data_IF_495549008694
#
_entry.id   IF_495549008694
#
_cell.length_a   1.000
_cell.length_b   1.000
_cell.length_c   1.000
_cell.angle_alpha   90.00
_cell.angle_beta   90.00
_cell.angle_gamma   90.00
#
_symmetry.space_group_name_H-M   'P 1'
#
loop_
_entity.id
_entity.type
_entity.pdbx_description
1 polymer ?
#
# COMPACT_ATOMS: atom_id res chain seq x y z
N UNK A 1 39.34 31.29 38.08
CA UNK A 1 40.69 31.40 37.62
C UNK A 1 41.64 31.33 38.34
N UNK A 2 41.73 30.27 39.13
CA UNK A 2 42.62 29.94 40.17
C UNK A 2 43.53 28.29 40.15
N UNK A 3 42.14 27.29 40.19
CA UNK A 3 42.75 26.53 39.84
C UNK A 3 43.90 26.04 39.05
N UNK A 4 44.00 26.82 37.55
CA UNK A 4 44.98 26.21 36.57
C UNK A 4 46.24 27.15 36.76
N UNK A 5 46.65 27.90 37.89
CA UNK A 5 47.55 28.67 37.82
C UNK A 5 48.15 27.62 38.67
N UNK A 6 48.22 26.95 39.62
CA UNK A 6 48.56 25.68 40.57
C UNK A 6 48.81 24.99 40.01
N UNK A 7 48.26 24.45 38.94
CA UNK A 7 48.32 22.71 38.21
C UNK A 7 49.34 22.75 37.34
N UNK A 8 49.93 21.36 37.68
CA UNK A 8 51.28 20.92 36.72
C UNK A 8 50.68 21.22 35.36
N UNK A 9 51.55 21.67 34.47
CA UNK A 9 51.36 21.55 33.14
C UNK A 9 51.11 20.61 32.28
N UNK A 10 50.89 19.36 32.55
CA UNK A 10 50.09 18.38 32.27
C UNK A 10 48.52 18.02 32.45
N UNK A 11 48.64 18.66 33.59
CA UNK A 11 46.70 18.94 34.16
C UNK A 11 46.39 20.13 33.04
N UNK A 12 47.26 21.30 32.96
CA UNK A 12 46.36 22.30 32.20
C UNK A 12 45.68 21.84 30.49
N UNK A 13 47.14 21.15 30.16
CA UNK A 13 47.05 20.17 28.63
C UNK A 13 45.90 19.88 28.68
N UNK A 14 45.69 18.51 29.81
CA UNK A 14 44.87 17.89 30.23
C UNK A 14 43.10 18.35 29.73
N UNK A 15 42.52 19.56 30.90
CA UNK A 15 41.56 20.41 31.09
C UNK A 15 41.32 21.27 29.65
N UNK A 16 41.78 21.27 28.23
CA UNK A 16 41.87 21.81 27.34
C UNK A 16 41.15 20.88 26.72
N UNK A 17 41.93 19.39 26.25
CA UNK A 17 41.80 18.22 25.53
C UNK A 17 40.45 17.62 26.22
N UNK A 18 40.11 17.62 27.16
CA UNK A 18 38.99 16.57 27.71
C UNK A 18 37.37 17.30 27.21
N UNK A 19 37.58 18.03 27.65
CA UNK A 19 36.11 19.14 26.84
C UNK A 19 35.85 19.22 25.45
N UNK A 20 37.15 19.09 24.58
CA UNK A 20 37.26 19.16 23.12
C UNK A 20 36.98 17.48 23.08
N UNK A 21 36.90 16.86 23.60
CA UNK A 21 36.85 14.86 23.54
C UNK A 21 35.76 15.24 23.43
N UNK A 22 34.92 15.70 24.55
CA UNK A 22 33.50 15.18 25.21
C UNK A 22 32.79 16.39 24.03
N UNK A 23 33.34 17.37 23.41
CA UNK A 23 32.35 17.80 22.16
C UNK A 23 32.29 17.00 20.98
N UNK A 24 33.26 16.16 20.74
CA UNK A 24 33.22 15.41 19.58
C UNK A 24 32.54 14.12 19.99
N UNK A 25 32.70 13.38 21.16
CA UNK A 25 31.69 12.46 21.04
C UNK A 25 30.36 12.77 20.92
N UNK A 26 29.98 13.85 21.65
CA UNK A 26 28.81 15.00 21.72
C UNK A 26 28.12 14.77 20.66
N UNK A 27 28.72 15.79 19.53
CA UNK A 27 28.31 15.26 18.20
C UNK A 27 28.65 14.07 17.26
N UNK A 28 29.23 13.14 17.48
CA UNK A 28 28.87 11.73 16.72
C UNK A 28 27.90 11.32 17.54
N UNK A 29 27.34 11.37 18.60
CA UNK A 29 25.76 10.92 19.47
C UNK A 29 25.17 11.44 18.34
N UNK A 30 25.18 12.68 18.49
CA UNK A 30 23.53 13.30 17.85
C UNK A 30 23.96 12.72 16.02
N UNK A 31 24.97 12.78 15.71
CA UNK A 31 24.90 12.35 14.04
C UNK A 31 24.23 11.09 14.07
N UNK A 32 24.85 10.15 14.83
CA UNK A 32 24.52 8.44 14.66
C UNK A 32 22.62 8.38 15.03
N UNK A 33 22.52 9.10 16.14
CA UNK A 33 20.80 9.17 16.48
C UNK A 33 20.09 9.73 14.90
N UNK A 34 20.55 10.56 14.33
CA UNK A 34 19.59 11.46 13.07
C UNK A 34 20.23 10.40 12.22
N UNK A 35 21.00 9.84 11.70
CA UNK A 35 21.25 9.13 10.95
C UNK A 35 20.58 7.84 11.15
N UNK A 36 20.31 6.98 12.22
CA UNK A 36 19.63 5.76 12.27
C UNK A 36 18.13 6.00 12.50
N UNK A 37 17.65 7.37 13.15
CA UNK A 37 16.35 7.74 12.56
C UNK A 37 16.27 8.24 10.99
N UNK A 38 16.68 8.72 10.19
CA UNK A 38 16.69 8.73 8.89
C UNK A 38 16.63 7.68 8.19
N UNK A 39 17.36 6.65 8.29
CA UNK A 39 17.71 5.29 8.46
C UNK A 39 16.18 4.18 8.10
N UNK A 40 15.73 4.48 9.22
CA UNK A 40 14.61 3.71 10.36
C UNK A 40 13.40 4.54 9.15
N UNK A 41 13.11 5.71 9.10
CA UNK A 41 12.42 6.22 7.82
C UNK A 41 12.35 5.96 6.76
N UNK A 42 13.65 5.88 6.03
CA UNK A 42 13.41 5.42 4.73
C UNK A 42 13.11 3.63 4.52
N UNK A 43 13.89 3.32 5.31
CA UNK A 43 13.76 1.90 5.52
C UNK A 43 11.74 1.45 6.09
N UNK A 44 10.75 1.82 6.50
CA UNK A 44 10.02 2.41 6.60
C UNK A 44 8.79 2.50 5.28
N UNK A 45 9.34 3.91 4.72
CA UNK A 45 9.41 4.43 3.23
C UNK A 45 8.46 3.03 2.60
N UNK A 46 10.46 3.05 1.99
CA UNK A 46 10.09 1.63 1.31
C UNK A 46 9.23 0.08 1.21
N UNK A 47 9.71 0.31 2.77
CA UNK A 47 8.78 -1.27 2.85
C UNK A 47 7.56 -1.45 3.48
N UNK A 48 7.05 -0.51 3.74
CA UNK A 48 5.67 0.10 4.08
C UNK A 48 4.65 0.94 3.12
N UNK A 49 4.75 1.98 3.04
CA UNK A 49 4.32 3.03 1.78
C UNK A 49 4.32 2.58 0.77
N UNK A 50 5.47 1.88 0.19
CA UNK A 50 5.98 2.16 -1.22
C UNK A 50 5.27 0.72 -1.54
N UNK A 51 5.22 -0.45 -0.81
CA UNK A 51 4.29 -1.77 -1.08
C UNK A 51 2.72 -1.30 -1.47
N UNK A 52 2.31 -0.49 -0.23
CA UNK A 52 1.10 -0.53 0.23
C UNK A 52 0.62 0.88 -1.37
N UNK A 53 1.38 1.64 -2.19
CA UNK A 53 1.27 1.75 -3.10
C UNK A 53 0.83 1.20 -4.25
N UNK A 54 2.25 0.32 -4.18
CA UNK A 54 1.84 -0.90 -5.35
C UNK A 54 0.59 -1.54 -5.50
N UNK A 55 0.33 -1.69 -4.19
CA UNK A 55 -0.71 -2.90 -3.95
C UNK A 55 -1.87 -2.22 -4.76
N UNK A 56 -2.22 -0.94 -3.87
CA UNK A 56 -3.48 -0.53 -4.07
C UNK A 56 -3.56 0.24 -5.89
N UNK A 57 -2.33 0.48 -6.91
CA UNK A 57 -2.16 0.38 -8.30
C UNK A 57 -2.40 -0.61 -8.52
N UNK A 58 -2.13 -2.04 -7.86
CA UNK A 58 -2.71 -3.49 -8.80
C UNK A 58 -4.05 -3.71 -8.47
N UNK A 59 -4.39 -2.97 -7.55
CA UNK A 59 -5.99 -3.10 -6.98
C UNK A 59 -7.09 -2.39 -8.13
N UNK A 60 -6.92 -1.14 -8.47
CA UNK A 60 -7.24 -0.46 -9.33
C UNK A 60 -7.28 -0.92 -10.30
N UNK A 61 -6.18 -1.59 -10.78
CA UNK A 61 -6.40 -2.23 -12.20
C UNK A 61 -7.49 -3.88 -11.58
N UNK A 62 -7.60 -4.33 -11.08
CA UNK A 62 -8.32 -5.50 -10.88
C UNK A 62 -9.67 -5.42 -10.44
N UNK A 63 -10.31 -4.23 -10.47
CA UNK A 63 -11.50 -3.27 -10.22
C UNK A 63 -11.97 -3.22 -11.93
N UNK A 64 -10.91 -2.81 -12.38
CA UNK A 64 -11.14 -2.34 -13.71
C UNK A 64 -11.13 -3.45 -14.75
N UNK A 65 -10.66 -4.52 -14.54
CA UNK A 65 -10.24 -6.05 -14.86
C UNK A 65 -11.48 -6.97 -14.89
N UNK A 66 -12.21 -6.84 -13.55
CA UNK A 66 -14.02 -7.16 -13.32
C UNK A 66 -14.87 -6.71 -13.75
N UNK A 67 -15.36 -5.68 -14.09
CA UNK A 67 -15.94 -4.79 -15.07
C UNK A 67 -15.56 -5.58 -16.54
N UNK A 68 -14.29 -5.52 -17.17
CA UNK A 68 -14.16 -5.93 -18.54
C UNK A 68 -14.75 -7.56 -18.06
N UNK A 69 -14.32 -8.37 -17.50
CA UNK A 69 -14.15 -9.91 -17.62
C UNK A 69 -16.03 -9.85 -17.06
N UNK A 70 -16.92 -9.20 -16.51
CA UNK A 70 -17.79 -9.58 -16.67
C UNK A 70 -18.78 -9.39 -17.93
N UNK A 71 -18.35 -8.21 -19.04
CA UNK A 71 -18.86 -7.90 -20.16
C UNK A 71 -18.14 -9.04 -20.85
N UNK A 72 -16.94 -10.19 -20.52
CA UNK A 72 -16.65 -11.07 -21.73
C UNK A 72 -17.48 -12.42 -21.26
N UNK A 73 -18.12 -12.20 -19.78
CA UNK A 73 -18.94 -13.48 -19.04
C UNK A 73 -20.41 -13.49 -19.93
N UNK A 74 -20.59 -11.92 -19.96
CA UNK A 74 -21.97 -11.65 -20.81
C UNK A 74 -22.03 -12.68 -21.85
N UNK A 75 -20.88 -11.93 -22.95
CA UNK A 75 -20.66 -12.01 -24.18
C UNK A 75 -20.31 -13.26 -24.88
N UNK A 76 -19.60 -14.07 -23.91
CA UNK A 76 -19.59 -15.58 -24.52
C UNK A 76 -19.88 -16.73 -24.63
N UNK A 77 -20.21 -17.46 -25.45
CA UNK A 77 -20.88 -18.86 -25.08
C UNK A 77 -20.53 -19.84 -24.42
N UNK A 78 -21.18 -19.94 -23.26
CA UNK A 78 -21.25 -21.09 -22.01
C UNK A 78 -20.47 -22.15 -22.66
N UNK A 79 -20.43 -22.22 -23.38
CA UNK A 79 -20.08 -24.21 -24.53
C UNK A 79 -19.03 -23.88 -24.47
N UNK A 80 -17.82 -21.79 -24.55
CA UNK A 80 -16.51 -22.30 -24.90
C UNK A 80 -15.76 -22.15 -23.59
N UNK A 81 -14.14 -22.59 -23.91
CA UNK A 81 -13.41 -22.38 -22.82
C UNK A 81 -13.20 -20.38 -22.58
N UNK A 82 -13.53 -20.08 -23.80
CA UNK A 82 -13.61 -18.83 -23.08
C UNK A 82 -14.15 -17.99 -22.25
N UNK A 83 -15.29 -18.29 -22.10
CA UNK A 83 -16.53 -18.36 -21.16
C UNK A 83 -15.74 -18.75 -19.88
N UNK A 84 -15.33 -20.11 -19.45
CA UNK A 84 -14.99 -20.39 -18.13
C UNK A 84 -13.41 -19.65 -18.03
N UNK A 85 -12.53 -19.12 -18.42
CA UNK A 85 -11.72 -18.50 -18.62
C UNK A 85 -11.99 -17.20 -17.78
N UNK A 86 -12.75 -16.27 -18.66
CA UNK A 86 -13.35 -15.30 -18.53
C UNK A 86 -14.35 -15.23 -16.54
N UNK A 87 -14.68 -15.82 -16.47
CA UNK A 87 -15.64 -16.43 -15.22
C UNK A 87 -14.57 -16.86 -14.25
N UNK A 88 -13.40 -17.44 -14.19
CA UNK A 88 -12.21 -17.40 -13.42
C UNK A 88 -11.74 -16.41 -13.14
N UNK A 89 -11.25 -15.25 -14.37
CA UNK A 89 -10.43 -13.97 -13.99
C UNK A 89 -11.43 -13.09 -13.64
N UNK A 90 -13.04 -12.98 -13.14
CA UNK A 90 -13.71 -12.44 -12.66
C UNK A 90 -13.29 -12.91 -11.08
N UNK A 91 -13.57 -14.19 -10.82
CA UNK A 91 -13.63 -14.59 -9.34
C UNK A 91 -12.05 -14.13 -9.04
N UNK A 92 -11.27 -14.59 -10.10
CA UNK A 92 -9.13 -14.06 -9.37
C UNK A 92 -9.43 -12.41 -9.35
N UNK A 93 -10.06 -11.79 -10.47
CA UNK A 93 -9.39 -10.13 -10.08
C UNK A 93 -10.58 -9.79 -8.66
N UNK A 94 -11.50 -10.19 -8.54
CA UNK A 94 -12.29 -9.72 -7.30
C UNK A 94 -11.68 -10.22 -6.13
N UNK A 95 -10.99 -11.32 -5.88
CA UNK A 95 -10.06 -12.20 -4.82
C UNK A 95 -9.17 -11.12 -4.78
N UNK A 96 -8.40 -11.02 -6.02
CA UNK A 96 -7.03 -10.04 -5.61
C UNK A 96 -6.82 -8.83 -5.17
N UNK A 97 -8.14 -8.07 -5.61
CA UNK A 97 -8.69 -6.74 -5.07
C UNK A 97 -8.44 -6.92 -3.09
N UNK A 98 -9.28 -7.60 -2.65
CA UNK A 98 -9.73 -7.62 -1.21
C UNK A 98 -8.40 -7.51 -1.04
N UNK A 99 -7.56 -8.96 -1.47
CA UNK A 99 -6.88 -9.34 -0.53
C UNK A 99 -5.41 -8.20 -0.86
N UNK A 100 -5.33 -7.48 -1.54
CA UNK A 100 -4.35 -6.25 -1.76
C UNK A 100 -4.63 -5.27 -0.81
N UNK A 101 -6.15 -4.68 -0.72
CA UNK A 101 -6.70 -3.75 0.11
C UNK A 101 -6.40 -4.59 1.35
N UNK A 102 -6.75 -4.89 1.94
CA UNK A 102 -6.27 -5.79 3.04
C UNK A 102 -4.72 -5.89 3.42
N UNK A 103 -3.80 -5.94 2.49
CA UNK A 103 -2.33 -6.10 2.61
C UNK A 103 -2.14 -4.52 3.31
N UNK A 104 -2.66 -3.57 2.23
CA UNK A 104 -2.94 -2.00 2.38
C UNK A 104 -2.80 -2.01 3.26
N UNK A 105 -3.75 -2.18 4.27
CA UNK A 105 -3.78 -1.76 5.86
C UNK A 105 -3.31 -1.94 6.93
N UNK A 106 -2.65 -3.32 6.40
CA UNK A 106 -1.67 -3.78 7.13
C UNK A 106 -0.30 -2.75 7.06
N UNK A 107 -0.13 -3.51 5.99
CA UNK A 107 1.19 -2.17 6.03
C UNK A 107 1.17 -0.50 6.20
N UNK A 108 0.08 -0.14 5.90
CA UNK A 108 0.01 1.35 5.90
C UNK A 108 -1.56 1.88 6.82
N UNK A 109 -1.32 1.46 8.18
CA UNK A 109 -2.83 1.96 9.01
C UNK A 109 -3.10 3.21 9.11
N UNK A 110 -2.42 4.17 9.16
CA UNK A 110 -2.79 5.41 9.06
C UNK A 110 -3.62 5.89 7.81
N UNK A 111 -3.95 5.11 6.57
CA UNK A 111 -4.79 5.06 5.68
C UNK A 111 -5.60 3.94 5.63
N UNK A 112 -5.91 3.80 6.45
CA UNK A 112 -7.13 2.67 6.43
C UNK A 112 -8.51 2.89 6.25
N UNK A 113 -8.48 4.52 6.32
CA UNK A 113 -9.71 5.17 5.99
C UNK A 113 -9.69 5.01 4.60
N UNK A 114 -8.98 5.48 4.21
CA UNK A 114 -8.68 5.88 2.18
C UNK A 114 -9.15 4.64 1.92
N UNK A 115 -8.18 3.45 2.37
CA UNK A 115 -8.75 2.54 1.86
C UNK A 115 -10.14 1.56 2.23
N UNK A 116 -10.55 1.70 3.00
CA UNK A 116 -11.98 1.24 3.25
C UNK A 116 -12.89 2.20 2.50
N UNK A 117 -12.66 3.49 2.18
CA UNK A 117 -13.64 3.85 1.36
C UNK A 117 -13.16 3.75 -0.39
N UNK A 118 -12.51 3.52 -0.76
CA UNK A 118 -11.99 2.53 -1.94
C UNK A 118 -12.80 1.52 -1.89
N UNK A 119 -12.92 0.72 -0.91
CA UNK A 119 -12.93 -0.84 -0.87
C UNK A 119 -14.49 -0.94 -0.73
N UNK A 120 -15.17 -0.09 -0.64
CA UNK A 120 -16.45 0.35 -0.61
C UNK A 120 -16.90 0.54 -1.87
N UNK A 121 -16.77 1.70 -2.49
CA UNK A 121 -16.85 1.81 -3.49
C UNK A 121 -16.98 0.76 -5.27
N UNK A 122 -15.69 0.24 -4.31
CA UNK A 122 -15.35 -1.16 -5.58
C UNK A 122 -16.23 -2.50 -4.98
N UNK A 123 -17.09 -2.82 -3.73
CA UNK A 123 -17.87 -3.35 -3.84
C UNK A 123 -19.44 -3.33 -4.29
N UNK A 124 -19.70 -1.91 -4.14
CA UNK A 124 -21.03 -1.24 -5.44
C UNK A 124 -20.94 -1.83 -6.73
N UNK A 125 -19.61 -1.61 -7.72
CA UNK A 125 -19.39 -2.13 -8.32
C UNK A 125 -19.39 -3.64 -8.97
N UNK A 126 -18.65 -4.26 -7.51
CA UNK A 126 -19.30 -6.33 -7.49
C UNK A 126 -20.58 -6.30 -7.70
N UNK A 127 -21.07 -5.87 -6.94
CA UNK A 127 -22.37 -6.06 -6.43
C UNK A 127 -22.92 -6.09 -7.57
N UNK A 128 -23.00 -4.99 -8.66
CA UNK A 128 -23.59 -4.54 -9.94
C UNK A 128 -23.21 -5.55 -11.01
N UNK A 129 -21.85 -5.98 -11.15
CA UNK A 129 -21.47 -6.68 -11.97
C UNK A 129 -21.79 -8.49 -12.02
N UNK A 130 -22.31 -8.81 -10.86
CA UNK A 130 -22.83 -9.86 -9.91
C UNK A 130 -24.12 -9.83 -10.27
N UNK A 131 -24.66 -8.94 -10.17
CA UNK A 131 -26.28 -9.24 -11.07
C UNK A 131 -26.10 -9.29 -12.29
N UNK A 132 -25.22 -8.61 -12.80
CA UNK A 132 -25.25 -8.21 -13.92
C UNK A 132 -25.17 -9.73 -14.78
N UNK A 133 -24.14 -10.88 -14.52
CA UNK A 133 -23.84 -12.08 -14.35
C UNK A 133 -24.81 -12.54 -14.59
N UNK A 134 -25.74 -12.40 -13.75
CA UNK A 134 -26.63 -13.42 -12.86
C UNK A 134 -27.90 -13.38 -13.84
N UNK A 135 -28.37 -11.92 -14.49
CA UNK A 135 -28.98 -11.68 -15.24
C UNK A 135 -28.85 -12.28 -16.50
N UNK A 136 -27.52 -12.26 -17.11
CA UNK A 136 -26.86 -13.13 -18.57
C UNK A 136 -27.06 -14.67 -18.14
N UNK A 137 -26.72 -15.05 -17.30
CA UNK A 137 -27.08 -16.59 -17.07
C UNK A 137 -28.60 -16.97 -17.28
N UNK A 138 -29.38 -15.86 -16.62
CA UNK A 138 -30.58 -16.50 -16.76
C UNK A 138 -31.87 -15.69 -18.03
N UNK A 139 -30.76 -15.79 -19.68
CA UNK A 139 -31.16 -14.99 -20.50
C UNK A 139 -32.07 -13.47 -20.50
N UNK A 140 -31.91 -12.90 -19.04
CA UNK A 140 -32.08 -11.76 -19.00
C UNK A 140 -31.13 -10.68 -19.80
N UNK A 141 -30.94 -10.96 -21.18
CA UNK A 141 -29.76 -9.63 -21.65
C UNK A 141 -30.11 -8.47 -21.70
N UNK A 142 -31.20 -7.95 -21.71
CA UNK A 142 -31.37 -6.38 -21.18
C UNK A 142 -30.93 -5.71 -20.26
N UNK A 143 -31.54 -6.61 -19.08
CA UNK A 143 -31.06 -6.20 -17.79
C UNK A 143 -29.61 -6.41 -17.57
N UNK A 144 -28.97 -7.33 -17.83
CA UNK A 144 -27.43 -7.22 -18.12
C UNK A 144 -26.98 -5.96 -18.39
N UNK A 145 -26.97 -5.79 -19.94
CA UNK A 145 -26.42 -5.01 -20.63
C UNK A 145 -26.40 -3.64 -19.31
N UNK A 146 -27.88 -3.26 -19.24
CA UNK A 146 -28.15 -2.33 -18.40
C UNK A 146 -27.36 -2.01 -17.15
N UNK A 147 -27.15 -3.24 -16.46
CA UNK A 147 -26.46 -3.40 -15.27
C UNK A 147 -24.67 -3.02 -15.53
N UNK A 148 -24.36 -4.00 -16.37
CA UNK A 148 -22.87 -3.71 -17.39
C UNK A 148 -22.37 -2.29 -17.53
N UNK A 149 -23.42 -1.33 -18.04
CA UNK A 149 -23.20 -0.14 -18.06
C UNK A 149 -23.38 0.74 -17.22
N UNK A 150 -24.03 0.32 -15.88
CA UNK A 150 -23.99 0.85 -14.66
C UNK A 150 -22.43 0.39 -13.86
N UNK A 151 -21.76 -0.37 -14.25
CA UNK A 151 -20.55 -0.89 -14.04
C UNK A 151 -19.39 -0.26 -13.99
N UNK A 152 -19.78 0.48 -15.56
CA UNK A 152 -18.89 1.15 -16.41
C UNK A 152 -18.67 2.83 -15.94
#
# INVERSE_FOLDING_TARGET
MSFLQHARIRTKILSLIIPLCLVGIGGDILIAKNYSSSGETYTDFISNETSAEINMAIASQRLVAVVYDAYQVFAYDAATSGFKVAQDDYQQSTKRFFELVNDSRVLLPSEAGSFAAFETDAKEVFSITDKAIEAGAANRDTEAKQLLAQAD
#
